data_IF_792317943342
#
_entry.id   IF_792317943342
#
_cell.length_a   1.000
_cell.length_b   1.000
_cell.length_c   1.000
_cell.angle_alpha   90.00
_cell.angle_beta   90.00
_cell.angle_gamma   90.00
#
_symmetry.space_group_name_H-M   'P 1'
#
loop_
_entity.id
_entity.type
_entity.pdbx_description
1 polymer ?
#
# COMPACT_ATOMS: atom_id res chain seq x y z
N UNK A 1 7.59 -9.15 23.53
CA UNK A 1 7.51 -7.85 24.84
C UNK A 1 6.79 -6.61 24.58
N UNK A 2 5.86 -6.27 24.98
CA UNK A 2 5.00 -5.27 24.74
C UNK A 2 4.03 -5.19 24.92
N UNK A 3 3.18 -5.49 25.99
CA UNK A 3 2.86 -4.32 27.09
C UNK A 3 1.34 -3.23 26.61
N UNK A 4 0.35 -4.49 27.32
CA UNK A 4 -0.36 -3.30 27.52
C UNK A 4 -1.92 -3.13 26.41
N UNK A 5 -2.17 -4.07 25.60
CA UNK A 5 -3.72 -4.11 24.46
C UNK A 5 -3.99 -2.89 23.68
N UNK A 6 -2.95 -2.32 23.60
CA UNK A 6 -3.23 -1.39 22.00
C UNK A 6 -1.85 -0.96 21.11
N UNK A 7 -2.29 -2.18 19.91
CA UNK A 7 -1.28 -2.03 18.93
C UNK A 7 -0.45 -0.70 18.72
N UNK A 8 0.86 -0.03 19.36
CA UNK A 8 1.75 1.08 18.90
C UNK A 8 1.24 1.67 17.84
N UNK A 9 1.14 2.58 17.15
CA UNK A 9 1.16 2.83 15.74
C UNK A 9 2.70 2.67 15.12
N UNK A 10 3.64 2.63 15.86
CA UNK A 10 4.93 1.85 15.16
C UNK A 10 4.75 0.56 14.09
N UNK A 11 4.23 -0.65 15.12
CA UNK A 11 3.95 -1.65 15.32
C UNK A 11 2.95 -1.81 13.95
N UNK A 12 2.00 -1.03 13.65
CA UNK A 12 1.21 -1.16 12.72
C UNK A 12 1.33 -1.20 11.71
N UNK A 13 2.35 0.56 11.80
CA UNK A 13 2.92 1.09 10.68
C UNK A 13 3.48 -0.20 9.91
N UNK A 14 4.36 -0.55 10.84
CA UNK A 14 5.81 -2.60 10.51
C UNK A 14 4.77 -2.95 9.74
N UNK A 15 3.77 -3.60 10.50
CA UNK A 15 3.01 -4.38 9.88
C UNK A 15 2.36 -3.80 8.38
N UNK A 16 1.42 -3.09 8.48
CA UNK A 16 1.24 -2.82 6.96
C UNK A 16 2.11 -2.13 5.67
N UNK A 17 3.41 -1.58 6.10
CA UNK A 17 4.50 -1.54 5.06
C UNK A 17 4.93 -2.91 4.63
N UNK A 18 5.14 -3.68 5.69
CA UNK A 18 5.89 -5.03 5.74
C UNK A 18 4.93 -6.24 4.58
N UNK A 19 4.06 -5.80 5.05
CA UNK A 19 2.35 -7.04 4.06
C UNK A 19 2.64 -6.08 2.69
N UNK A 20 2.67 -4.45 2.50
CA UNK A 20 2.34 -4.10 1.31
C UNK A 20 4.09 -4.51 0.15
N UNK A 21 5.12 -4.46 0.58
CA UNK A 21 6.06 -4.78 0.32
C UNK A 21 6.68 -6.12 -0.16
N UNK A 22 6.36 -6.65 0.62
CA UNK A 22 5.88 -8.21 0.96
C UNK A 22 5.38 -8.91 -0.35
N UNK A 23 4.06 -8.14 0.04
CA UNK A 23 2.81 -8.92 -0.13
C UNK A 23 2.66 -8.86 -1.99
N UNK A 24 2.51 -7.77 -2.14
CA UNK A 24 2.25 -7.00 -3.40
C UNK A 24 3.55 -6.29 -4.00
N UNK A 25 4.74 -5.56 -4.00
CA UNK A 25 5.69 -5.24 -4.52
C UNK A 25 6.74 -6.33 -5.26
N UNK A 26 7.24 -7.12 -3.97
CA UNK A 26 8.03 -8.72 -4.31
C UNK A 26 7.43 -9.09 -5.21
N UNK A 27 6.25 -9.35 -5.52
CA UNK A 27 5.51 -10.69 -5.95
C UNK A 27 5.50 -10.26 -7.38
N UNK A 28 5.17 -8.62 -7.89
CA UNK A 28 5.35 -8.38 -8.94
C UNK A 28 6.46 -8.31 -9.39
N UNK A 29 7.55 -8.07 -8.65
CA UNK A 29 9.18 -7.82 -9.14
C UNK A 29 9.29 -8.77 -9.89
N UNK A 30 9.88 -10.25 -9.13
CA UNK A 30 9.67 -11.57 -9.78
C UNK A 30 9.29 -11.99 -11.31
N UNK A 31 7.82 -11.27 -11.62
CA UNK A 31 7.19 -11.67 -12.71
C UNK A 31 8.19 -10.37 -14.01
N UNK A 32 7.97 -9.25 -13.44
CA UNK A 32 8.13 -7.94 -14.00
C UNK A 32 9.25 -8.22 -14.74
N UNK A 33 10.75 -8.24 -13.68
CA UNK A 33 11.97 -8.51 -14.12
C UNK A 33 12.11 -9.57 -15.30
N UNK A 34 11.45 -10.65 -15.54
CA UNK A 34 11.48 -11.72 -16.42
C UNK A 34 11.21 -11.13 -17.68
N UNK A 35 9.86 -10.43 -17.40
CA UNK A 35 9.08 -9.92 -18.87
C UNK A 35 9.83 -8.39 -18.92
N UNK A 36 9.95 -7.46 -18.34
CA UNK A 36 10.42 -5.87 -18.71
C UNK A 36 11.56 -5.92 -19.14
N UNK A 37 12.53 -6.89 -18.43
CA UNK A 37 14.19 -6.63 -17.86
C UNK A 37 14.58 -5.53 -17.54
N UNK A 38 15.58 -4.43 -17.63
CA UNK A 38 15.50 -3.16 -17.14
C UNK A 38 14.67 -2.27 -16.98
N UNK A 39 13.48 -2.61 -17.36
CA UNK A 39 12.35 -0.96 -17.74
C UNK A 39 11.65 -1.47 -16.75
N UNK A 40 11.84 -2.46 -15.88
CA UNK A 40 10.62 -2.35 -13.98
C UNK A 40 10.94 -1.94 -13.42
N UNK A 41 12.28 -0.56 -13.13
CA UNK A 41 11.89 0.27 -12.28
C UNK A 41 11.57 1.75 -12.79
N UNK A 42 11.58 1.68 -14.13
CA UNK A 42 10.36 2.81 -15.00
C UNK A 42 8.99 2.93 -14.62
N UNK A 43 8.67 1.70 -14.96
CA UNK A 43 6.76 0.94 -14.68
C UNK A 43 6.50 0.96 -12.73
N UNK A 44 7.64 0.88 -12.29
CA UNK A 44 7.12 1.36 -10.69
C UNK A 44 7.03 2.56 -10.33
N UNK A 45 8.00 3.29 -11.07
CA UNK A 45 7.64 4.92 -10.76
C UNK A 45 6.76 5.83 -11.07
N UNK A 46 6.14 5.07 -12.52
CA UNK A 46 4.69 5.82 -12.97
C UNK A 46 3.79 5.23 -11.90
N UNK A 47 3.97 3.79 -11.93
CA UNK A 47 2.41 3.31 -11.46
C UNK A 47 2.71 4.06 -9.75
N UNK A 48 3.89 4.19 -9.05
CA UNK A 48 3.72 5.49 -7.81
C UNK A 48 3.19 6.55 -7.93
N UNK A 49 3.34 7.19 -9.15
CA UNK A 49 3.12 8.45 -9.25
C UNK A 49 1.29 8.08 -9.29
N UNK A 50 1.10 7.24 -10.13
CA UNK A 50 -0.92 7.25 -10.12
C UNK A 50 -1.14 6.72 -9.01
N UNK A 51 -0.20 5.74 -8.15
CA UNK A 51 -1.09 5.54 -6.87
C UNK A 51 -1.15 6.84 -5.95
N UNK A 52 0.03 7.87 -6.11
CA UNK A 52 -0.19 9.16 -5.06
C UNK A 52 -0.83 9.36 -5.98
N UNK A 53 -1.17 10.19 -6.97
CA UNK A 53 -2.55 10.64 -7.34
C UNK A 53 -3.40 10.52 -7.13
N UNK A 54 -4.11 8.95 -6.77
CA UNK A 54 -5.40 8.20 -6.19
C UNK A 54 -5.76 8.28 -5.11
N UNK A 55 -4.18 8.12 -4.52
CA UNK A 55 -4.51 8.47 -2.86
C UNK A 55 -4.90 9.76 -2.72
N UNK A 56 -4.20 10.71 -2.99
CA UNK A 56 -5.16 12.27 -2.83
C UNK A 56 -6.47 12.50 -3.59
N UNK A 57 -6.76 11.69 -4.18
CA UNK A 57 -8.35 11.42 -4.28
C UNK A 57 -9.34 10.92 -3.60
N UNK A 58 -8.08 9.59 -2.91
CA UNK A 58 -9.34 9.12 -1.74
C UNK A 58 -9.18 9.69 -0.48
N UNK A 59 -8.07 10.37 -0.10
CA UNK A 59 -8.02 11.84 1.39
C UNK A 59 -8.96 12.56 1.21
N UNK A 60 -9.17 12.97 0.10
CA UNK A 60 -10.58 14.14 -0.43
C UNK A 60 -11.97 13.25 -0.26
N UNK A 61 -12.15 12.24 -0.90
CA UNK A 61 -13.25 11.52 -0.88
C UNK A 61 -13.26 10.19 0.59
N UNK A 62 -12.90 10.96 1.56
CA UNK A 62 -13.37 9.88 2.42
C UNK A 62 -14.39 10.23 3.57
N UNK A 63 -15.35 10.86 3.46
CA UNK A 63 -16.49 11.60 4.05
C UNK A 63 -18.26 11.72 3.64
N UNK A 64 -17.69 10.83 3.02
CA UNK A 64 -19.64 10.22 2.78
C UNK A 64 -20.10 8.39 2.68
N UNK A 65 -18.73 7.72 2.78
CA UNK A 65 -19.67 6.40 3.22
C UNK A 65 -19.08 5.38 4.40
N UNK A 66 -19.37 6.33 5.36
CA UNK A 66 -19.73 5.43 6.94
C UNK A 66 -21.18 5.59 7.45
N UNK A 67 -21.92 5.98 6.51
CA UNK A 67 -23.29 5.94 6.73
C UNK A 67 -24.25 4.32 6.75
N UNK A 68 -23.57 3.35 5.76
CA UNK A 68 -24.32 2.07 5.54
C UNK A 68 -23.69 1.15 6.27
N UNK A 69 -22.81 0.83 7.49
CA UNK A 69 -22.46 -0.11 7.84
C UNK A 69 -23.65 -0.55 9.16
N UNK A 70 -24.56 0.04 9.48
CA UNK A 70 -25.17 -0.33 10.75
C UNK A 70 -26.56 -0.78 10.23
N UNK A 71 -26.94 -1.72 9.36
CA UNK A 71 -28.10 -2.19 8.75
C UNK A 71 -28.20 -3.44 8.34
#
# INVERSE_FOLDING_TARGET
MAGDGKIGLWPVVAIGVGGMVGGGIFAVLGLAVQLAHGGTPLAFAIAGVVALLTAYSSSSSRSRTRARAER
#
